data_IF_304724594133
#
_entry.id   IF_304724594133
#
_cell.length_a   1.000
_cell.length_b   1.000
_cell.length_c   1.000
_cell.angle_alpha   90.00
_cell.angle_beta   90.00
_cell.angle_gamma   90.00
#
_symmetry.space_group_name_H-M   'P 1'
#
loop_
_entity.id
_entity.type
_entity.pdbx_description
1 polymer ?
#
# COMPACT_ATOMS: atom_id res chain seq x y z
N UNK A 1 -12.06 -25.51 -2.30
CA UNK A 1 -12.03 -23.87 -2.04
C UNK A 1 -11.67 -23.07 -3.03
N UNK A 2 -12.91 -21.91 -3.99
CA UNK A 2 -12.23 -21.29 -4.93
C UNK A 2 -11.27 -20.21 -4.54
N UNK A 3 -10.24 -19.66 -4.67
CA UNK A 3 -8.90 -18.82 -4.74
C UNK A 3 -9.06 -17.73 -5.15
N UNK A 4 -8.34 -16.61 -4.95
CA UNK A 4 -8.55 -15.02 -5.81
C UNK A 4 -6.89 -15.17 -6.36
N UNK A 5 -7.35 -15.29 -7.54
CA UNK A 5 -6.00 -15.13 -8.71
C UNK A 5 -5.36 -13.14 -7.90
N UNK A 6 -3.89 -13.66 -7.30
CA UNK A 6 -3.11 -12.08 -7.51
C UNK A 6 -3.44 -10.79 -8.20
N UNK A 7 -3.00 -11.17 -9.35
CA UNK A 7 -3.10 -10.00 -10.08
C UNK A 7 -4.45 -9.44 -10.35
N UNK A 8 -5.68 -10.03 -9.73
CA UNK A 8 -7.02 -9.27 -9.70
C UNK A 8 -7.07 -8.38 -8.74
N UNK A 9 -6.37 -8.65 -8.16
CA UNK A 9 -5.94 -7.58 -6.63
C UNK A 9 -5.07 -6.30 -6.89
N UNK A 10 -4.04 -6.84 -7.98
CA UNK A 10 -2.91 -5.86 -8.43
C UNK A 10 -3.66 -5.11 -9.63
N UNK A 11 -4.59 -5.38 -10.09
CA UNK A 11 -5.41 -4.62 -11.13
C UNK A 11 -5.96 -3.27 -10.42
N UNK A 12 -6.37 -3.75 -8.91
CA UNK A 12 -7.31 -3.02 -8.42
C UNK A 12 -5.99 -1.62 -7.70
N UNK A 13 -5.00 -2.32 -7.21
CA UNK A 13 -4.07 -1.19 -6.65
C UNK A 13 -3.22 -0.59 -7.77
N UNK A 14 -3.36 -0.99 -8.96
CA UNK A 14 -2.80 -0.13 -10.30
C UNK A 14 -3.70 0.66 -10.04
N UNK A 15 -5.26 0.66 -10.40
CA UNK A 15 -6.16 1.35 -10.73
C UNK A 15 -6.28 2.57 -9.59
N UNK A 16 -6.16 2.47 -8.35
CA UNK A 16 -6.08 2.85 -6.85
C UNK A 16 -5.01 3.69 -7.25
N UNK A 17 -3.82 3.56 -7.59
CA UNK A 17 -2.23 4.02 -7.29
C UNK A 17 -2.50 5.12 -8.61
N UNK A 18 -3.29 5.19 -9.85
CA UNK A 18 -3.04 5.59 -10.77
C UNK A 18 -4.53 6.58 -10.38
N UNK A 19 -4.90 6.59 -9.49
CA UNK A 19 -6.52 7.80 -8.99
C UNK A 19 -5.52 8.88 -8.02
N UNK A 20 -4.92 8.02 -7.07
CA UNK A 20 -4.23 8.30 -5.81
C UNK A 20 -3.25 9.36 -5.89
N UNK A 21 -2.29 8.91 -6.99
CA UNK A 21 -0.99 8.88 -6.94
C UNK A 21 -0.59 9.96 -8.08
N UNK A 22 -1.99 10.43 -8.90
CA UNK A 22 -2.00 10.69 -10.45
C UNK A 22 -1.46 12.60 -10.25
N UNK A 23 -0.57 12.92 -10.82
CA UNK A 23 -0.80 14.26 -11.43
C UNK A 23 -1.01 14.69 -12.67
N UNK A 24 -1.89 16.31 -12.41
CA UNK A 24 -2.17 16.56 -11.44
C UNK A 24 -3.25 16.15 -10.50
N UNK A 25 -3.67 16.13 -8.95
CA UNK A 25 -4.27 15.48 -8.12
C UNK A 25 -5.74 15.71 -8.69
N UNK A 26 -6.31 14.69 -8.65
CA UNK A 26 -7.84 14.92 -8.43
C UNK A 26 -8.65 15.89 -7.41
N UNK A 27 -9.77 16.43 -7.45
CA UNK A 27 -10.13 17.52 -6.30
C UNK A 27 -10.56 15.77 -5.48
N UNK A 28 -10.62 16.41 -4.48
CA UNK A 28 -10.41 15.40 -3.34
C UNK A 28 -12.27 14.69 -3.03
N UNK A 29 -13.62 15.43 -3.48
CA UNK A 29 -14.14 14.79 -4.15
C UNK A 29 -14.66 13.81 -5.15
N UNK A 30 -14.20 14.23 -6.05
CA UNK A 30 -14.30 13.53 -7.55
C UNK A 30 -13.11 12.52 -7.27
N UNK A 31 -12.20 12.45 -6.58
CA UNK A 31 -11.10 11.59 -6.10
C UNK A 31 -12.13 10.54 -5.24
N UNK A 32 -12.54 10.79 -4.00
CA UNK A 32 -13.64 10.06 -3.09
C UNK A 32 -14.34 9.26 -3.60
N UNK A 33 -15.14 9.66 -5.06
CA UNK A 33 -16.18 8.90 -5.88
C UNK A 33 -15.58 7.95 -6.99
N UNK A 34 -14.18 8.62 -7.61
CA UNK A 34 -13.73 7.53 -8.50
C UNK A 34 -13.25 6.36 -7.53
N UNK A 35 -12.40 6.53 -6.65
CA UNK A 35 -12.01 5.54 -5.54
C UNK A 35 -13.03 4.59 -5.37
N UNK A 36 -14.12 5.14 -4.61
CA UNK A 36 -15.30 4.17 -4.69
C UNK A 36 -16.38 3.54 -5.96
N UNK A 37 -15.74 4.19 -7.14
CA UNK A 37 -16.40 3.06 -8.06
C UNK A 37 -15.49 2.09 -8.34
N UNK A 38 -13.96 2.82 -8.35
CA UNK A 38 -13.52 1.35 -8.37
C UNK A 38 -13.14 0.09 -7.49
N UNK A 39 -13.48 0.12 -6.60
CA UNK A 39 -13.22 -0.54 -5.42
C UNK A 39 -14.80 -1.31 -6.25
N UNK A 40 -16.23 -0.64 -5.72
CA UNK A 40 -17.51 -1.41 -6.32
C UNK A 40 -17.19 -1.70 -7.60
N UNK A 41 -16.25 -1.55 -8.33
CA UNK A 41 -16.77 -2.57 -9.75
C UNK A 41 -16.06 -3.76 -9.05
N UNK A 42 -15.02 -3.41 -8.64
CA UNK A 42 -13.78 -4.49 -8.21
C UNK A 42 -14.47 -5.79 -7.66
N UNK A 43 -15.60 -5.42 -6.40
CA UNK A 43 -16.24 -6.24 -5.82
C UNK A 43 -17.44 -6.86 -6.51
N UNK A 44 -18.25 -6.19 -7.24
CA UNK A 44 -19.40 -6.75 -8.54
C UNK A 44 -18.55 -7.26 -9.45
N UNK A 45 -17.17 -7.47 -9.60
CA UNK A 45 -16.66 -8.09 -10.97
C UNK A 45 -16.07 -9.49 -10.06
N UNK A 46 -15.35 -9.50 -8.77
CA UNK A 46 -14.90 -10.82 -8.21
C UNK A 46 -16.19 -11.34 -7.10
N UNK A 47 -17.21 -10.84 -6.78
CA UNK A 47 -18.27 -11.25 -6.18
C UNK A 47 -18.89 -12.89 -5.95
N UNK A 48 -18.51 -13.54 -6.95
CA UNK A 48 -18.63 -15.02 -6.72
C UNK A 48 -17.62 -15.88 -6.57
N UNK A 49 -16.09 -15.22 -5.96
CA UNK A 49 -15.24 -15.81 -6.01
C UNK A 49 -14.95 -15.75 -4.75
N UNK A 50 -15.17 -14.19 -4.07
CA UNK A 50 -15.12 -13.62 -2.99
C UNK A 50 -16.00 -14.45 -2.38
N UNK A 51 -17.64 -14.52 -2.52
CA UNK A 51 -18.65 -15.33 -1.90
C UNK A 51 -18.42 -16.97 -1.82
N UNK A 52 -17.10 -17.31 -2.39
CA UNK A 52 -16.82 -18.82 -2.64
C UNK A 52 -15.71 -19.19 -1.81
N UNK A 53 -15.27 -17.82 -1.11
CA UNK A 53 -14.00 -18.34 -0.46
C UNK A 53 -14.45 -18.40 0.53
N UNK A 54 -13.31 -19.07 1.42
CA UNK A 54 -13.59 -19.48 3.06
C UNK A 54 -14.08 -17.94 3.51
N UNK A 55 -15.03 -17.73 3.90
CA UNK A 55 -15.92 -16.57 4.95
C UNK A 55 -14.97 -15.85 5.80
N UNK A 56 -13.78 -16.57 6.41
CA UNK A 56 -13.27 -15.91 7.57
C UNK A 56 -11.47 -15.98 6.51
N UNK A 57 -11.17 -16.25 5.42
CA UNK A 57 -10.06 -16.09 4.97
C UNK A 57 -9.61 -14.62 4.95
N UNK A 58 -8.32 -14.32 5.71
CA UNK A 58 -8.39 -12.77 5.33
C UNK A 58 -7.12 -12.57 4.11
N UNK A 59 -6.83 -13.19 3.96
CA UNK A 59 -5.79 -13.23 2.16
C UNK A 59 -5.90 -12.50 1.81
N UNK A 60 -7.07 -11.81 1.42
CA UNK A 60 -7.42 -10.31 0.43
C UNK A 60 -7.18 -9.29 1.07
N UNK A 61 -7.57 -9.64 2.46
CA UNK A 61 -7.54 -7.94 3.22
C UNK A 61 -6.13 -7.77 3.40
N UNK A 62 -5.26 -9.01 3.77
CA UNK A 62 -3.64 -8.65 4.24
C UNK A 62 -3.04 -8.46 3.18
N UNK A 63 -3.51 -9.04 2.07
CA UNK A 63 -2.83 -8.23 0.61
C UNK A 63 -3.33 -6.82 0.33
N UNK A 64 -4.32 -6.68 0.56
CA UNK A 64 -4.41 -4.91 0.72
C UNK A 64 -4.57 -4.14 1.46
N UNK A 65 -4.19 -4.51 2.70
CA UNK A 65 -3.40 -3.64 3.85
C UNK A 65 -2.53 -4.30 4.77
N UNK A 66 -1.32 -4.68 3.93
CA UNK A 66 -0.35 -5.23 4.62
C UNK A 66 0.76 -3.78 5.56
N UNK A 67 0.19 -2.70 5.67
CA UNK A 67 0.49 -1.62 6.60
C UNK A 67 0.45 -2.35 8.30
N UNK A 68 -0.81 -3.15 8.28
CA UNK A 68 -1.87 -3.45 9.81
C UNK A 68 -1.12 -4.53 10.19
N UNK A 69 -0.04 -4.97 9.58
CA UNK A 69 0.18 -6.50 9.72
C UNK A 69 2.01 -6.20 10.19
N UNK A 70 1.76 -5.56 11.53
CA UNK A 70 2.84 -5.22 12.15
C UNK A 70 3.44 -6.27 12.88
N UNK A 71 2.53 -7.31 13.17
CA UNK A 71 3.11 -8.75 14.49
C UNK A 71 3.71 -9.73 13.36
N UNK A 72 3.81 -9.39 12.03
CA UNK A 72 4.95 -10.55 11.24
C UNK A 72 6.12 -9.78 11.05
N UNK A 73 7.54 -9.89 11.03
CA UNK A 73 8.33 -9.58 11.00
C UNK A 73 8.95 -10.65 9.57
N UNK A 74 9.45 -9.86 8.45
CA UNK A 74 9.86 -11.22 6.92
C UNK A 74 11.29 -10.98 7.34
N UNK A 75 12.30 -9.88 7.57
CA UNK A 75 13.34 -9.86 7.56
C UNK A 75 13.91 -9.71 6.05
N UNK A 76 13.13 -8.96 5.51
CA UNK A 76 12.95 -8.56 3.82
C UNK A 76 13.59 -7.02 4.03
N UNK A 77 14.93 -6.65 4.16
CA UNK A 77 15.77 -5.71 3.84
C UNK A 77 15.86 -5.61 2.37
N UNK A 78 15.91 -4.11 2.17
CA UNK A 78 16.42 -3.49 0.47
C UNK A 78 17.38 -4.31 -0.13
N UNK A 79 18.53 -4.34 0.27
CA UNK A 79 20.05 -4.91 0.18
C UNK A 79 19.63 -6.82 -0.37
N UNK A 80 18.86 -7.21 1.10
CA UNK A 80 18.70 -8.86 1.00
C UNK A 80 17.55 -9.04 -0.02
N UNK A 81 16.70 -8.20 -0.79
CA UNK A 81 15.75 -8.08 -1.79
C UNK A 81 16.34 -8.44 -2.86
N UNK A 82 17.43 -7.15 -3.10
CA UNK A 82 17.76 -7.12 -4.37
C UNK A 82 18.89 -7.75 -4.48
N UNK A 83 19.38 -8.75 -3.93
CA UNK A 83 20.23 -9.87 -3.98
C UNK A 83 19.74 -11.08 -4.47
N UNK A 84 18.68 -11.11 -3.51
CA UNK A 84 17.78 -12.55 -3.68
C UNK A 84 16.86 -12.35 -5.02
N UNK A 85 16.31 -11.40 -5.46
CA UNK A 85 15.75 -11.14 -6.80
C UNK A 85 16.91 -11.59 -7.99
N UNK A 86 18.38 -10.51 -8.25
CA UNK A 86 19.47 -11.12 -8.46
C UNK A 86 19.55 -12.51 -8.94
N UNK A 87 19.41 -13.48 -7.52
CA UNK A 87 19.71 -14.90 -7.57
C UNK A 87 18.80 -15.47 -8.23
N UNK A 88 17.32 -15.51 -8.04
CA UNK A 88 16.51 -16.00 -8.40
C UNK A 88 15.46 -16.07 -9.94
N UNK A 89 16.24 -14.58 -10.57
CA UNK A 89 16.23 -14.30 -11.70
C UNK A 89 16.95 -14.52 -12.99
N UNK A 90 18.48 -15.19 -12.13
CA UNK A 90 19.26 -15.25 -13.01
C UNK A 90 19.79 -14.16 -13.40
N UNK A 91 20.40 -12.74 -12.87
CA UNK A 91 20.48 -11.50 -13.54
C UNK A 91 21.81 -11.11 -13.91
N UNK A 92 22.00 -11.17 -15.25
CA UNK A 92 23.92 -10.95 -15.79
C UNK A 92 24.14 -9.56 -14.87
N UNK A 93 25.60 -9.64 -15.24
CA UNK A 93 26.28 -8.27 -14.57
C UNK A 93 25.34 -6.83 -14.82
N UNK A 94 25.38 -6.87 -16.61
CA UNK A 94 24.59 -5.92 -16.95
C UNK A 94 23.53 -5.56 -16.35
N UNK A 95 22.33 -6.37 -16.04
CA UNK A 95 21.21 -6.50 -15.24
C UNK A 95 21.25 -5.98 -13.60
N UNK A 96 22.31 -6.08 -13.45
CA UNK A 96 22.62 -6.17 -12.05
C UNK A 96 22.80 -4.95 -11.47
N UNK A 97 23.72 -4.40 -12.65
CA UNK A 97 23.74 -2.92 -12.82
C UNK A 97 22.76 -1.78 -12.70
N UNK A 98 22.39 -2.30 -13.87
CA UNK A 98 20.59 -1.36 -14.29
C UNK A 98 19.96 -1.41 -12.90
N UNK A 99 19.86 -2.52 -12.45
CA UNK A 99 18.87 -2.46 -11.02
C UNK A 99 19.53 -1.34 -9.99
N UNK A 100 20.62 -1.24 -9.96
CA UNK A 100 21.45 -0.47 -8.99
C UNK A 100 21.28 0.94 -9.27
N UNK A 101 21.53 0.82 -10.79
CA UNK A 101 21.13 2.36 -11.40
C UNK A 101 19.90 3.36 -10.85
N UNK A 102 18.83 2.08 -11.07
CA UNK A 102 17.37 3.07 -10.97
C UNK A 102 17.30 3.08 -9.41
N UNK A 103 18.03 3.07 -8.21
CA UNK A 103 18.32 3.76 -7.21
C UNK A 103 18.55 4.85 -7.22
N UNK A 104 19.80 5.18 -8.30
CA UNK A 104 20.57 6.50 -8.14
C UNK A 104 19.30 7.33 -8.93
N UNK A 105 18.27 7.31 -9.22
CA UNK A 105 17.50 7.59 -10.01
C UNK A 105 17.77 7.60 -11.65
N UNK A 106 16.73 7.48 -12.62
CA UNK A 106 16.93 7.16 -14.02
C UNK A 106 16.52 7.99 -14.59
N UNK A 107 16.37 9.25 -14.50
CA UNK A 107 15.78 10.36 -15.02
C UNK A 107 14.63 10.24 -15.52
N UNK A 108 13.68 9.41 -15.37
CA UNK A 108 12.66 8.99 -15.65
C UNK A 108 12.02 9.42 -14.32
N UNK A 109 11.47 10.74 -14.15
CA UNK A 109 11.07 11.08 -12.73
C UNK A 109 9.18 10.74 -13.26
N UNK A 110 8.69 10.00 -12.87
CA UNK A 110 7.31 9.86 -13.10
C UNK A 110 7.08 10.99 -12.50
N UNK A 111 5.92 11.85 -12.42
CA UNK A 111 5.40 12.73 -11.71
C UNK A 111 4.78 12.14 -10.67
N UNK A 112 4.91 12.04 -9.72
CA UNK A 112 4.07 11.10 -9.12
C UNK A 112 3.71 12.34 -7.69
N UNK A 113 2.20 12.26 -7.39
CA UNK A 113 1.69 13.03 -6.36
C UNK A 113 1.95 11.78 -5.19
N UNK A 114 2.73 12.36 -4.28
CA UNK A 114 2.72 11.84 -3.05
C UNK A 114 2.29 12.60 -1.76
N UNK A 115 0.96 11.77 -1.15
CA UNK A 115 0.67 12.68 -0.38
C UNK A 115 0.94 12.81 1.00
N UNK A 116 2.37 12.45 1.42
CA UNK A 116 3.16 12.11 2.53
C UNK A 116 3.99 12.87 2.29
N UNK A 117 4.55 12.91 1.02
CA UNK A 117 5.86 14.10 0.70
C UNK A 117 5.38 15.59 0.73
N UNK A 118 5.89 16.95 0.89
CA UNK A 118 5.26 17.93 0.68
C UNK A 118 5.36 18.08 -1.42
N UNK A 119 5.26 19.42 -1.62
CA UNK A 119 4.76 19.41 -2.92
C UNK A 119 5.51 19.43 -4.27
N UNK A 120 6.86 19.23 -3.58
CA UNK A 120 8.04 18.93 -4.67
C UNK A 120 8.62 17.83 -4.82
N UNK A 121 8.07 16.87 -4.53
CA UNK A 121 8.77 15.33 -4.37
C UNK A 121 8.24 14.72 -5.46
N UNK A 122 8.83 15.00 -6.49
CA UNK A 122 8.42 14.45 -8.22
C UNK A 122 8.48 12.85 -8.08
N UNK A 123 8.66 12.12 -7.81
CA UNK A 123 9.77 10.96 -7.91
C UNK A 123 9.26 10.10 -7.30
N UNK A 124 7.99 8.71 -7.83
CA UNK A 124 8.26 7.59 -7.28
C UNK A 124 9.17 6.68 -7.52
N UNK A 125 10.44 6.09 -6.60
CA UNK A 125 11.74 5.35 -6.46
C UNK A 125 11.51 4.64 -5.55
N UNK A 126 10.19 4.32 -5.01
CA UNK A 126 10.26 2.79 -4.42
C UNK A 126 10.69 1.77 -4.64
N UNK A 127 11.71 1.12 -4.04
CA UNK A 127 12.04 -0.50 -4.47
C UNK A 127 10.70 -1.52 -5.40
N UNK A 128 9.66 -1.29 -5.13
CA UNK A 128 8.31 -1.86 -5.70
C UNK A 128 8.57 -1.58 -7.11
N UNK A 129 8.91 0.24 -7.14
CA UNK A 129 8.70 0.49 -8.71
C UNK A 129 9.86 0.09 -9.99
N UNK A 130 11.47 -0.10 -8.97
CA UNK A 130 12.83 -0.56 -9.03
C UNK A 130 12.50 -1.97 -9.72
N UNK A 131 11.66 -2.57 -9.23
CA UNK A 131 11.32 -4.08 -9.10
C UNK A 131 10.99 -4.34 -10.59
N UNK A 132 9.77 -3.51 -10.85
CA UNK A 132 8.94 -3.14 -11.90
C UNK A 132 9.70 -3.40 -13.26
N UNK A 133 10.79 -2.20 -12.84
CA UNK A 133 11.35 -1.92 -14.42
C UNK A 133 12.66 -2.75 -14.63
N UNK A 134 12.95 -3.51 -13.47
CA UNK A 134 13.76 -4.62 -13.62
C UNK A 134 13.45 -5.34 -14.55
N UNK A 135 12.41 -6.37 -13.68
CA UNK A 135 11.14 -7.20 -14.53
C UNK A 135 10.48 -7.22 -15.96
N UNK A 136 10.69 -5.57 -16.00
CA UNK A 136 10.60 -5.46 -17.88
C UNK A 136 11.35 -5.42 -18.38
N UNK A 137 12.72 -4.98 -18.35
CA UNK A 137 13.92 -5.32 -18.61
C UNK A 137 14.91 -6.78 -18.97
N UNK A 138 14.31 -7.41 -18.09
CA UNK A 138 14.57 -8.85 -18.38
C UNK A 138 13.79 -9.59 -19.47
N UNK A 139 12.25 -9.51 -19.54
CA UNK A 139 11.50 -9.41 -20.47
C UNK A 139 10.54 -10.33 -20.01
N UNK A 140 9.86 -10.66 -18.97
CA UNK A 140 8.92 -10.89 -17.81
C UNK A 140 7.15 -10.44 -18.17
N UNK A 141 7.10 -9.52 -19.41
CA UNK A 141 6.16 -9.18 -19.47
C UNK A 141 5.54 -9.82 -20.79
N UNK A 142 6.62 -10.27 -21.62
CA UNK A 142 6.81 -10.84 -23.06
C UNK A 142 7.02 -12.28 -22.63
N UNK A 143 7.48 -12.62 -21.82
CA UNK A 143 7.60 -14.24 -21.72
C UNK A 143 6.66 -15.03 -21.59
N UNK A 144 6.42 -15.75 -22.56
CA UNK A 144 5.41 -17.10 -22.36
C UNK A 144 4.77 -17.81 -21.57
N UNK A 145 5.60 -17.89 -20.87
CA UNK A 145 5.35 -18.97 -19.66
C UNK A 145 5.12 -17.93 -18.46
N UNK A 146 5.56 -16.55 -18.72
CA UNK A 146 5.35 -16.09 -17.16
C UNK A 146 3.45 -15.43 -17.58
N UNK A 147 3.46 -14.75 -18.86
CA UNK A 147 1.86 -15.05 -19.02
C UNK A 147 1.22 -15.68 -18.71
N UNK A 148 1.20 -16.96 -18.97
CA UNK A 148 0.10 -17.68 -18.33
C UNK A 148 0.35 -17.80 -16.73
N UNK A 149 1.51 -18.12 -15.90
CA UNK A 149 1.99 -18.44 -14.82
C UNK A 149 0.90 -17.75 -13.83
N UNK A 150 1.32 -16.36 -14.30
CA UNK A 150 0.60 -14.93 -13.03
C UNK A 150 -0.46 -15.30 -12.71
N UNK A 151 -1.48 -15.53 -13.84
CA UNK A 151 -2.95 -15.87 -13.51
C UNK A 151 -3.29 -17.38 -12.70
N UNK A 152 -2.22 -18.10 -12.27
CA UNK A 152 -2.38 -18.78 -11.22
C UNK A 152 -1.97 -18.94 -9.84
N UNK A 153 -0.92 -17.64 -9.81
CA UNK A 153 -0.51 -16.87 -8.62
C UNK A 153 -1.73 -16.66 -7.53
N UNK A 154 -2.32 -16.96 -6.45
CA UNK A 154 -3.51 -16.82 -5.56
C UNK A 154 -2.76 -16.03 -4.46
N UNK A 155 -3.99 -14.92 -4.02
CA UNK A 155 -3.15 -14.30 -2.65
C UNK A 155 -3.28 -15.59 -1.40
N UNK A 156 -3.70 -16.31 -1.65
CA UNK A 156 -3.98 -17.30 -0.43
C UNK A 156 -2.61 -18.00 -0.14
N UNK A 157 -2.11 -18.49 -1.48
CA UNK A 157 -0.22 -18.97 -1.86
C UNK A 157 0.80 -17.58 -1.55
N UNK A 158 0.53 -16.56 -1.80
CA UNK A 158 1.43 -15.31 -1.35
C UNK A 158 1.15 -14.98 0.34
N UNK A 159 0.18 -14.85 0.92
CA UNK A 159 -0.12 -14.93 2.23
C UNK A 159 0.27 -16.48 3.20
N UNK A 160 0.02 -17.64 2.62
CA UNK A 160 0.65 -18.99 3.14
C UNK A 160 2.24 -18.59 3.43
N UNK A 161 2.77 -18.24 1.57
CA UNK A 161 4.51 -18.13 1.99
C UNK A 161 4.79 -17.02 2.93
N UNK A 162 4.44 -15.40 2.43
CA UNK A 162 4.69 -14.73 3.65
C UNK A 162 4.57 -15.18 5.38
N UNK A 163 3.66 -15.44 5.46
CA UNK A 163 3.12 -16.31 7.15
C UNK A 163 4.21 -17.25 7.57
N UNK A 164 4.81 -17.66 6.38
CA UNK A 164 5.71 -18.68 6.89
C UNK A 164 6.74 -18.33 7.19
N UNK A 165 7.21 -17.78 5.73
CA UNK A 165 8.18 -16.92 6.00
C UNK A 165 8.53 -16.09 7.89
N UNK A 166 7.27 -14.89 8.10
CA UNK A 166 6.94 -14.20 9.33
C UNK A 166 7.10 -15.49 10.79
N UNK A 167 6.58 -16.83 9.92
CA UNK A 167 6.63 -17.41 11.60
C UNK A 167 7.88 -18.48 11.99
N UNK A 168 8.99 -18.22 11.01
CA UNK A 168 10.47 -18.44 11.33
C UNK A 168 11.24 -17.05 12.06
N UNK A 169 10.96 -15.99 11.68
CA UNK A 169 11.36 -14.95 11.78
C UNK A 169 11.25 -15.02 13.63
N UNK A 170 12.42 -14.69 14.14
CA UNK A 170 12.45 -13.74 15.73
C UNK A 170 11.63 -12.49 16.15
N UNK A 171 11.68 -11.60 15.21
CA UNK A 171 11.05 -10.34 14.49
C UNK A 171 9.64 -10.21 15.09
N UNK A 172 9.27 -11.73 14.71
CA UNK A 172 7.41 -11.69 14.40
C UNK A 172 6.93 -12.23 16.26
N UNK A 173 5.19 -11.71 16.56
CA UNK A 173 4.80 -11.75 17.60
C UNK A 173 5.03 -13.81 17.77
N UNK A 174 4.63 -13.39 18.80
CA UNK A 174 4.48 -15.02 19.47
C UNK A 174 3.27 -15.70 18.76
N UNK A 175 1.67 -14.53 18.68
CA UNK A 175 0.84 -15.57 17.92
C UNK A 175 1.43 -16.13 16.30
N UNK A 176 2.43 -15.14 15.64
CA UNK A 176 2.85 -15.62 13.98
C UNK A 176 3.38 -16.58 14.63
N UNK A 177 5.00 -16.44 15.31
CA UNK A 177 5.76 -18.09 15.92
C UNK A 177 4.96 -19.13 16.51
N UNK A 178 3.99 -18.86 17.08
CA UNK A 178 2.68 -20.52 17.12
C UNK A 178 2.55 -20.83 15.48
N UNK A 179 2.52 -20.24 14.46
CA UNK A 179 2.47 -21.27 13.44
C UNK A 179 3.19 -21.91 12.53
N UNK A 180 4.48 -21.62 13.41
CA UNK A 180 5.67 -22.31 12.74
C UNK A 180 5.70 -23.74 12.20
N UNK A 181 6.18 -24.88 11.48
CA UNK A 181 6.68 -25.74 11.49
C UNK A 181 7.91 -26.37 11.17
N UNK A 182 8.87 -26.86 12.01
CA UNK A 182 10.40 -27.32 12.01
C UNK A 182 10.60 -28.09 10.51
N UNK A 183 9.60 -28.00 10.16
CA UNK A 183 9.50 -28.98 8.76
C UNK A 183 9.28 -27.87 7.20
N UNK A 184 9.06 -26.85 7.36
CA UNK A 184 9.57 -25.80 6.30
C UNK A 184 10.84 -25.20 6.33
N UNK A 185 11.28 -25.89 4.98
CA UNK A 185 13.24 -25.48 4.85
C UNK A 185 12.57 -24.73 3.72
N UNK A 186 13.51 -23.74 3.50
CA UNK A 186 13.79 -23.02 2.21
C UNK A 186 12.37 -21.72 1.99
N UNK A 187 11.98 -20.83 3.26
CA UNK A 187 10.91 -20.46 2.94
C UNK A 187 11.26 -19.43 1.52
N UNK A 188 12.77 -18.96 1.52
CA UNK A 188 12.88 -17.93 0.59
C UNK A 188 12.69 -18.33 -0.74
N UNK A 189 12.91 -19.77 -1.49
CA UNK A 189 13.07 -20.35 -2.44
C UNK A 189 11.10 -20.53 -2.88
N UNK A 190 10.44 -20.79 -1.63
CA UNK A 190 9.01 -20.89 -2.04
C UNK A 190 8.61 -19.24 -2.39
N UNK A 191 9.38 -18.08 -2.09
CA UNK A 191 8.82 -16.83 -2.29
C UNK A 191 9.87 -16.21 -3.58
N UNK A 192 11.20 -17.21 -4.12
CA UNK A 192 11.39 -16.94 -5.78
C UNK A 192 10.69 -17.63 -6.31
N UNK A 193 10.11 -19.16 -6.15
CA UNK A 193 9.24 -19.74 -7.05
C UNK A 193 7.83 -19.05 -7.33
N UNK A 194 7.27 -17.86 -6.33
CA UNK A 194 6.26 -17.09 -6.31
C UNK A 194 6.70 -16.14 -7.60
N UNK A 195 7.93 -15.26 -7.44
CA UNK A 195 8.50 -14.19 -7.92
C UNK A 195 8.68 -14.50 -9.50
N UNK A 196 9.38 -16.16 -10.09
CA UNK A 196 9.54 -16.56 -11.03
C UNK A 196 8.33 -16.82 -11.78
N UNK A 197 6.96 -16.98 -11.23
CA UNK A 197 5.88 -16.67 -12.11
C UNK A 197 4.99 -15.68 -12.73
N UNK A 198 5.63 -14.50 -11.83
CA UNK A 198 4.97 -12.99 -12.29
C UNK A 198 5.20 -12.17 -12.39
N UNK A 199 4.62 -11.43 -13.42
CA UNK A 199 4.91 -10.22 -14.44
C UNK A 199 5.64 -8.98 -13.66
N UNK A 200 6.10 -8.03 -14.34
CA UNK A 200 6.59 -6.77 -13.51
C UNK A 200 5.49 -6.25 -12.87
N UNK A 201 4.11 -6.06 -13.28
CA UNK A 201 3.22 -5.41 -12.31
C UNK A 201 2.76 -6.41 -10.95
N UNK A 202 2.92 -7.15 -10.95
CA UNK A 202 2.59 -7.80 -9.73
C UNK A 202 3.39 -8.29 -8.87
N UNK A 203 5.22 -8.46 -9.36
CA UNK A 203 6.40 -8.53 -8.63
C UNK A 203 6.58 -7.21 -8.27
N UNK A 204 6.06 -5.90 -8.70
CA UNK A 204 5.76 -4.38 -7.96
C UNK A 204 5.33 -4.69 -6.51
N UNK A 205 4.01 -5.14 -6.88
CA UNK A 205 3.03 -5.01 -6.15
C UNK A 205 3.48 -6.30 -4.62
N UNK A 206 3.87 -7.38 -5.34
CA UNK A 206 4.50 -8.32 -4.22
C UNK A 206 5.23 -7.97 -2.83
N UNK A 207 6.29 -6.75 -3.95
CA UNK A 207 7.56 -6.13 -3.16
C UNK A 207 7.19 -5.02 -1.96
N UNK A 208 5.77 -4.95 -2.68
CA UNK A 208 5.69 -3.34 -1.42
C UNK A 208 4.82 -3.96 -0.70
N UNK A 209 4.10 -5.55 -0.74
CA UNK A 209 3.21 -5.93 0.48
C UNK A 209 4.23 -6.64 1.32
N UNK A 210 5.60 -6.86 1.20
CA UNK A 210 6.66 -7.05 2.09
C UNK A 210 7.14 -6.71 2.79
N UNK A 211 7.53 -5.00 2.10
CA UNK A 211 7.81 -4.21 2.80
C UNK A 211 6.64 -3.08 3.52
N UNK A 212 5.72 -3.85 3.50
CA UNK A 212 4.08 -3.04 4.06
C UNK A 212 4.12 -1.69 3.83
N UNK A 213 4.33 -1.30 3.00
CA UNK A 213 4.48 0.47 1.90
C UNK A 213 4.04 0.57 0.41
N UNK A 214 2.96 0.81 0.50
CA UNK A 214 2.18 1.11 -1.03
C UNK A 214 2.66 2.17 -1.30
N UNK A 215 3.05 3.18 -0.69
CA UNK A 215 3.52 5.00 -1.19
C UNK A 215 2.39 5.41 -1.26
N UNK A 216 0.74 4.60 -1.08
CA UNK A 216 -0.48 5.42 -0.43
C UNK A 216 -1.03 4.53 0.44
N UNK A 217 -1.81 5.49 1.26
CA UNK A 217 -3.31 4.66 1.49
C UNK A 217 -4.48 3.96 0.87
N UNK A 218 -4.58 2.79 1.10
CA UNK A 218 -5.57 2.78 0.32
C UNK A 218 -7.16 2.24 0.87
N UNK A 219 -7.55 3.43 0.50
CA UNK A 219 -8.75 3.56 1.26
C UNK A 219 -9.76 2.70 1.68
N UNK A 220 -9.70 2.57 3.08
CA UNK A 220 -11.07 1.77 3.90
C UNK A 220 -12.30 2.10 4.02
N UNK A 221 -12.59 3.17 3.42
CA UNK A 221 -14.07 4.07 3.57
C UNK A 221 -14.53 4.22 2.51
N UNK A 222 -15.44 3.28 2.07
CA UNK A 222 -16.14 3.10 0.40
C UNK A 222 -17.48 3.71 0.55
N UNK A 223 -17.75 4.83 -0.11
CA UNK A 223 -18.82 5.43 -0.16
C UNK A 223 -20.34 4.64 -0.86
N UNK A 224 -20.94 4.19 -0.64
CA UNK A 224 -21.72 3.59 -1.57
C UNK A 224 -23.34 4.21 -1.44
N UNK A 225 -23.60 4.97 -3.02
CA UNK A 225 -24.57 5.98 -2.85
C UNK A 225 -25.83 4.63 -3.79
N UNK A 226 -26.69 5.89 -4.00
CA UNK A 226 -27.58 5.19 -4.98
C UNK A 226 -27.23 4.85 -5.80
N UNK A 227 -25.94 5.39 -6.90
CA UNK A 227 -25.85 4.87 -8.04
C UNK A 227 -24.72 3.10 -8.06
N UNK A 228 -24.52 3.37 -6.74
CA UNK A 228 -24.44 1.39 -6.95
C UNK A 228 -25.50 0.53 -6.37
N UNK A 229 -26.36 1.06 -5.54
CA UNK A 229 -27.32 0.20 -4.56
C UNK A 229 -28.63 1.21 -5.25
N UNK A 230 -30.17 0.57 -5.03
CA UNK A 230 -31.17 0.51 -5.09
C UNK A 230 -31.51 1.61 -4.02
N UNK A 231 -30.84 2.12 -2.80
CA UNK A 231 -31.12 2.89 -2.18
C UNK A 231 -31.66 4.31 -2.51
N UNK A 232 -32.25 5.18 -1.93
CA UNK A 232 -32.57 6.66 -1.87
C UNK A 232 -31.41 7.80 -2.50
N UNK A 233 -31.40 8.62 -3.43
CA UNK A 233 -30.55 9.30 -3.37
C UNK A 233 -29.68 10.08 -2.40
N UNK A 234 -30.73 10.36 -1.30
CA UNK A 234 -30.53 11.29 0.41
C UNK A 234 -29.69 9.96 1.14
N UNK A 235 -29.39 8.85 1.13
CA UNK A 235 -28.91 7.69 2.08
C UNK A 235 -27.46 7.54 1.54
N UNK A 236 -26.63 7.84 2.11
CA UNK A 236 -24.96 7.54 1.51
C UNK A 236 -24.75 5.80 3.09
N UNK A 237 -24.45 5.32 2.52
CA UNK A 237 -24.00 4.22 3.57
C UNK A 237 -22.11 4.00 3.34
N UNK A 238 -21.25 3.97 4.38
CA UNK A 238 -20.11 3.84 4.29
C UNK A 238 -19.75 2.83 5.04
N UNK A 239 -19.27 1.63 3.63
CA UNK A 239 -18.62 0.42 4.33
C UNK A 239 -17.09 0.30 4.75
N UNK A 240 -16.62 0.11 5.77
CA UNK A 240 -15.42 -0.39 6.39
C UNK A 240 -15.02 -2.30 6.39
N UNK A 241 -13.88 -1.89 6.08
CA UNK A 241 -13.51 -3.86 6.66
C UNK A 241 -12.99 -3.54 7.84
N UNK A 242 -13.02 -4.28 8.56
CA UNK A 242 -12.29 -5.20 10.34
C UNK A 242 -11.21 -5.42 9.70
N UNK A 243 -10.02 -5.18 9.59
CA UNK A 243 -9.03 -5.72 9.63
C UNK A 243 -8.36 -6.05 10.92
N UNK A 244 -8.50 -5.22 11.73
CA UNK A 244 -8.01 -5.21 13.60
C UNK A 244 -8.12 -6.77 13.90
N UNK A 245 -9.19 -7.48 13.64
CA UNK A 245 -9.55 -8.45 14.40
C UNK A 245 -9.32 -9.87 13.49
N UNK A 246 -8.58 -9.65 12.36
CA UNK A 246 -8.31 -10.73 11.35
C UNK A 246 -7.49 -11.82 12.14
N UNK A 247 -7.75 -13.32 12.27
CA UNK A 247 -6.68 -14.06 12.29
C UNK A 247 -6.21 -14.73 11.37
N UNK A 248 -4.34 -14.81 12.11
CA UNK A 248 -3.69 -15.55 10.53
C UNK A 248 -4.18 -17.09 10.32
N UNK A 249 -4.16 -17.33 8.87
CA UNK A 249 -4.39 -18.59 9.20
C UNK A 249 -3.35 -18.85 7.99
N UNK A 250 -2.58 -20.31 8.45
CA UNK A 250 -1.90 -21.26 7.49
C UNK A 250 -2.24 -21.73 7.05
N UNK A 251 -2.09 -22.41 5.84
CA UNK A 251 -2.23 -23.75 4.94
C UNK A 251 -1.38 -24.65 4.31
N UNK A 252 -1.59 -25.51 4.80
CA UNK A 252 -1.20 -26.95 4.95
C UNK A 252 -2.13 -27.93 3.88
N UNK A 253 -1.50 -28.49 2.63
CA UNK A 253 -1.66 -29.03 1.64
C UNK A 253 -3.11 -28.45 0.90
N UNK A 254 -4.01 -29.29 0.63
CA UNK A 254 -5.47 -28.59 -0.30
C UNK A 254 -6.47 -28.13 0.73
N UNK A 255 -6.60 -28.55 2.01
CA UNK A 255 -7.52 -28.22 3.37
C UNK A 255 -7.55 -28.21 4.38
N UNK A 256 -5.86 -28.55 4.85
CA UNK A 256 -5.07 -28.20 6.13
C UNK A 256 -5.26 -26.49 6.52
N UNK A 257 -6.27 -26.11 7.28
CA UNK A 257 -5.95 -24.58 8.17
C UNK A 257 -5.52 -25.03 9.37
N UNK A 258 -3.93 -24.10 9.79
CA UNK A 258 -3.39 -24.01 10.91
C UNK A 258 -3.74 -22.77 11.42
N UNK A 259 -4.43 -22.49 12.77
CA UNK A 259 -4.45 -21.62 13.46
C UNK A 259 -3.80 -21.82 13.99
N UNK A 260 -3.17 -19.96 14.91
CA UNK A 260 -2.40 -19.61 15.96
C UNK A 260 -2.79 -20.65 17.40
N UNK A 261 -1.75 -21.25 17.94
CA UNK A 261 -2.55 -21.74 19.41
C UNK A 261 -2.12 -20.89 20.53
N UNK A 262 -1.75 -19.64 20.28
CA UNK A 262 -1.82 -18.60 20.88
C UNK A 262 -2.03 -17.31 20.29
N UNK A 263 -3.17 -16.42 20.51
CA UNK A 263 -3.61 -15.60 20.63
C UNK A 263 -3.56 -14.29 21.39
N UNK A 264 -2.35 -13.25 20.79
CA UNK A 264 -1.80 -12.33 21.12
C UNK A 264 -2.70 -10.96 20.72
N UNK A 265 -3.59 -10.22 21.61
CA UNK A 265 -4.18 -8.62 20.48
C UNK A 265 -3.09 -8.00 20.19
N UNK A 266 -3.25 -7.68 18.83
CA UNK A 266 -2.02 -6.93 18.20
C UNK A 266 -1.93 -5.96 18.98
N UNK A 267 -0.69 -4.81 19.52
CA UNK A 267 0.05 -3.84 20.09
C UNK A 267 -0.41 -2.59 19.47
N UNK A 268 -1.33 -1.64 19.76
CA UNK A 268 -1.62 -0.86 19.16
C UNK A 268 0.14 0.40 19.31
N UNK A 269 1.08 0.02 18.33
CA UNK A 269 1.89 0.98 18.19
C UNK A 269 1.56 2.77 17.65
N UNK A 270 0.98 3.32 18.66
CA UNK A 270 1.44 4.78 18.77
C UNK A 270 2.63 4.76 18.47
N UNK A 271 3.15 5.51 17.82
CA UNK A 271 4.59 5.98 17.78
C UNK A 271 5.00 7.30 18.40
N UNK A 272 5.10 7.32 19.41
CA UNK A 272 5.15 8.17 20.38
C UNK A 272 6.39 8.15 20.58
N UNK A 273 7.16 9.09 19.82
CA UNK A 273 8.99 9.62 20.06
C UNK A 273 9.14 10.27 21.74
N UNK A 274 9.54 9.10 22.33
CA UNK A 274 9.84 10.00 23.80
C UNK A 274 10.50 9.01 24.35
N UNK A 275 11.95 9.14 24.36
CA UNK A 275 13.20 8.90 24.83
C UNK A 275 12.52 8.11 26.28
N UNK A 276 12.57 7.02 26.33
CA UNK A 276 12.88 6.53 27.92
C UNK A 276 14.33 6.23 28.31
N UNK A 277 14.57 6.74 29.04
CA UNK A 277 16.76 6.95 29.68
C UNK A 277 15.49 5.78 31.07
N UNK A 278 16.53 5.11 31.37
CA UNK A 278 16.46 3.87 32.64
C UNK A 278 16.94 5.12 33.67
N UNK A 279 16.29 4.98 34.92
CA UNK A 279 16.76 5.11 36.18
C UNK A 279 16.90 4.16 36.91
N UNK A 280 18.32 4.47 37.55
CA UNK A 280 18.99 3.55 38.49
C UNK A 280 18.45 4.58 39.61
N UNK A 281 18.30 3.58 41.28
CA UNK A 281 18.16 4.66 42.14
C UNK A 281 19.52 5.00 42.65
N UNK A 282 19.43 6.29 43.10
CA UNK A 282 20.02 6.96 43.94
C UNK A 282 19.09 7.57 44.84
N UNK A 283 19.39 7.29 46.25
CA UNK A 283 18.72 8.31 47.34
C UNK A 283 19.74 9.56 47.39
N UNK A 284 18.87 10.65 47.74
CA UNK A 284 19.14 11.85 48.67
C UNK A 284 18.28 13.06 48.50
N UNK A 285 17.37 13.67 49.70
CA UNK A 285 16.81 14.67 49.92
C UNK A 285 18.27 16.05 50.74
N UNK A 286 17.74 17.26 50.84
CA UNK A 286 17.47 18.28 49.84
C UNK A 286 17.96 19.46 49.44
N UNK A 287 17.74 20.65 49.62
CA UNK A 287 17.46 21.84 49.82
C UNK A 287 17.33 22.76 48.40
N UNK A 288 16.16 23.64 48.97
CA UNK A 288 15.54 25.13 48.55
C UNK A 288 16.47 25.61 47.44
N UNK A 289 15.22 26.13 46.90
CA UNK A 289 14.81 27.90 46.55
C UNK A 289 14.18 28.17 45.66
N UNK A 290 13.14 28.77 46.19
CA UNK A 290 11.86 29.17 44.93
C UNK A 290 12.07 30.60 44.37
N UNK A 291 12.34 30.80 43.02
CA UNK A 291 12.45 32.20 42.25
C UNK A 291 11.02 32.04 41.50
N UNK A 292 10.11 33.30 41.73
CA UNK A 292 9.34 33.30 40.55
C UNK A 292 9.95 34.80 39.90
N UNK A 293 10.01 34.91 38.63
CA UNK A 293 9.63 36.18 38.04
C UNK A 293 9.11 35.84 36.67
N UNK A 294 8.11 36.90 36.45
CA UNK A 294 7.16 37.29 35.24
C UNK A 294 7.33 37.05 34.12
N UNK A 295 6.18 37.77 33.31
CA UNK A 295 6.95 37.93 31.54
C UNK A 295 6.83 39.52 31.36
N UNK A 296 7.38 39.34 30.18
CA UNK A 296 6.80 40.48 29.50
C UNK A 296 6.29 40.50 27.87
N UNK A 297 5.93 41.64 27.04
CA UNK A 297 4.91 41.34 26.57
C UNK A 297 4.25 41.89 25.06
N UNK A 298 2.83 41.55 25.10
CA UNK A 298 2.07 41.77 24.37
C UNK A 298 2.64 43.09 23.38
N UNK A 299 2.47 42.87 21.74
CA UNK A 299 2.23 43.96 20.92
C UNK A 299 1.67 44.05 20.10
N UNK A 300 0.29 44.97 20.04
CA UNK A 300 -0.91 44.80 19.47
C UNK A 300 -0.24 45.79 17.83
N UNK A 301 -1.29 45.01 17.21
CA UNK A 301 -2.24 45.19 15.87
C UNK A 301 -1.97 47.03 15.52
N UNK A 302 -1.80 47.33 13.68
CA UNK A 302 -2.70 48.12 13.72
C UNK A 302 -2.77 47.55 11.71
N UNK A 303 -3.85 48.22 11.43
CA UNK A 303 -4.42 47.65 9.95
C UNK A 303 -4.06 49.04 9.05
N UNK A 304 -4.45 48.48 7.47
CA UNK A 304 -4.84 49.38 6.57
C UNK A 304 -4.21 48.70 5.07
N UNK A 305 -5.13 48.90 3.85
CA UNK A 305 -6.54 49.47 3.27
C UNK A 305 -6.93 48.48 2.19
N UNK A 306 -8.28 48.37 2.06
CA UNK A 306 -8.92 48.05 1.29
C UNK A 306 -9.22 49.27 -0.29
N UNK A 307 -9.33 49.15 -1.64
CA UNK A 307 -9.34 49.90 -2.49
C UNK A 307 -10.19 49.62 -3.28
N UNK A 308 -11.65 49.31 -3.58
CA UNK A 308 -12.44 49.59 -4.60
C UNK A 308 -12.43 50.51 -5.16
N UNK A 309 -12.65 49.91 -6.57
CA UNK A 309 -13.29 50.89 -7.79
C UNK A 309 -12.00 50.57 -9.44
N UNK A 310 -12.81 50.60 -10.40
CA UNK A 310 -14.29 50.53 -10.77
C UNK A 310 -14.41 50.05 -11.87
N UNK A 311 -15.63 49.79 -12.34
CA UNK A 311 -16.80 49.49 -13.38
C UNK A 311 -16.18 49.64 -14.77
N UNK A 312 -16.22 48.86 -15.64
CA UNK A 312 -16.79 49.42 -17.00
C UNK A 312 -16.94 47.89 -17.64
N UNK A 313 -18.46 47.73 -18.48
CA UNK A 313 -18.99 46.81 -19.37
C UNK A 313 -18.51 46.98 -20.71
N UNK A 314 -18.55 46.18 -21.17
CA UNK A 314 -18.87 46.02 -23.10
C UNK A 314 -19.07 45.07 -23.39
N UNK A 315 -20.57 44.82 -23.97
CA UNK A 315 -21.12 43.90 -24.48
C UNK A 315 -20.18 43.92 -25.96
N UNK A 316 -20.15 42.94 -26.91
CA UNK A 316 -20.38 43.09 -28.06
C UNK A 316 -20.55 41.39 -28.91
N UNK A 317 -21.71 41.05 -29.16
CA UNK A 317 -22.58 40.25 -29.99
C UNK A 317 -21.69 40.22 -31.46
N UNK A 318 -22.02 39.18 -31.89
CA UNK A 318 -22.25 38.93 -33.48
C UNK A 318 -21.09 38.65 -33.90
N UNK A 319 -20.67 37.93 -35.17
CA UNK A 319 -21.49 36.82 -35.80
C UNK A 319 -20.77 35.96 -36.91
N UNK A 320 -21.45 34.40 -36.53
CA UNK A 320 -20.79 33.70 -37.78
C UNK A 320 -20.79 33.82 -38.98
N UNK A 321 -20.42 33.22 -40.36
CA UNK A 321 -20.90 32.84 -41.45
C UNK A 321 -21.09 31.71 -42.28
N UNK A 322 -21.94 31.43 -42.22
CA UNK A 322 -22.04 29.92 -43.11
C UNK A 322 -22.26 30.39 -44.47
N UNK A 323 -21.22 29.81 -44.83
CA UNK A 323 -21.53 29.67 -46.89
C UNK A 323 -20.87 28.85 -47.59
N UNK A 324 -21.17 27.72 -47.85
CA UNK A 324 -20.44 26.92 -49.48
C UNK A 324 -21.59 27.67 -50.40
N UNK A 325 -21.26 27.54 -51.52
CA UNK A 325 -21.44 26.65 -52.81
C UNK A 325 -20.33 26.47 -53.57
N UNK A 326 -19.87 25.51 -54.45
CA UNK A 326 -20.46 24.19 -55.25
C UNK A 326 -19.95 22.77 -55.18
#
# INVERSE_FOLDING_TARGET
MKNLPFYKVCKLLDELEGLICRFPPLLPKILKEKVSDAWIRWFKLHRDTLDAMHKDDPSVLFTLKPEVLDDRDYDVHKVALERFLARYFYMTVEQRATFKKLEEGDGTLIPVWNPKAGRDDLARNDIGYRVQCIMKYIGRDTNQETVFEHTKVTVQEIEDTLITIAAQNEGSSATIKSLADPNDRDTWDRLGQIYSRLQSSQGKWLTRIIHKDFGFQVPVDILVTAVHTSFPRGLELKAKFDVKNLVPIRRRGETGMIMPSVIQPRRSFTKDHGTQTIPVPSVARPTKSIKLISPPPTRQSRPLVLSDSAVSSLNVMQSLPQQMPQ
#
